data_IF_257799901254
#
_entry.id   IF_257799901254
#
_cell.length_a   1.000
_cell.length_b   1.000
_cell.length_c   1.000
_cell.angle_alpha   90.00
_cell.angle_beta   90.00
_cell.angle_gamma   90.00
#
_symmetry.space_group_name_H-M   'P 1'
#
loop_
_entity.id
_entity.type
_entity.pdbx_description
1 polymer ?
#
# COMPACT_ATOMS: atom_id res chain seq x y z
N UNK A 1 41.93 -41.82 17.61
CA UNK A 1 40.41 -42.11 17.79
C UNK A 1 39.55 -41.10 17.93
N UNK A 2 40.56 -39.93 18.65
CA UNK A 2 39.32 -38.65 18.74
C UNK A 2 38.78 -37.77 17.92
N UNK A 3 39.59 -37.97 16.38
CA UNK A 3 39.08 -37.20 14.89
C UNK A 3 38.11 -38.13 14.78
N UNK A 4 37.98 -39.51 14.64
CA UNK A 4 36.87 -40.00 14.73
C UNK A 4 35.51 -40.04 14.65
N UNK A 5 36.08 -40.13 16.20
CA UNK A 5 34.36 -40.11 17.01
C UNK A 5 33.58 -38.12 16.36
N UNK A 6 34.59 -37.42 16.14
CA UNK A 6 34.45 -36.01 16.17
C UNK A 6 33.85 -35.56 14.85
N UNK A 7 34.46 -36.53 14.16
CA UNK A 7 33.96 -36.47 12.41
C UNK A 7 32.65 -36.97 12.60
N UNK A 8 32.45 -38.01 13.22
CA UNK A 8 31.12 -38.83 13.35
C UNK A 8 29.84 -38.03 14.28
N UNK A 9 29.90 -37.24 14.95
CA UNK A 9 29.45 -36.08 15.53
C UNK A 9 28.95 -34.98 14.44
N UNK A 10 30.11 -34.62 13.77
CA UNK A 10 29.71 -33.39 13.37
C UNK A 10 29.08 -33.60 12.27
N UNK A 11 29.00 -35.00 10.91
CA UNK A 11 28.07 -35.43 10.38
C UNK A 11 26.85 -35.50 10.44
N UNK A 12 26.75 -35.83 11.99
CA UNK A 12 25.27 -36.01 12.47
C UNK A 12 24.52 -34.18 12.59
N UNK A 13 25.54 -33.32 13.37
CA UNK A 13 24.94 -31.90 13.11
C UNK A 13 24.67 -31.92 11.53
N UNK A 14 25.57 -31.81 10.53
CA UNK A 14 25.76 -31.47 9.40
C UNK A 14 23.83 -32.19 8.82
N UNK A 15 23.77 -33.28 9.10
CA UNK A 15 22.27 -33.57 8.67
C UNK A 15 20.98 -33.15 9.26
N UNK A 16 21.29 -33.24 10.77
CA UNK A 16 20.10 -31.88 11.45
C UNK A 16 19.99 -30.86 11.06
N UNK A 17 21.03 -29.91 10.39
CA UNK A 17 21.35 -28.74 9.62
C UNK A 17 20.55 -28.83 8.92
N UNK A 18 20.71 -29.37 7.48
CA UNK A 18 20.23 -30.24 6.43
C UNK A 18 18.51 -29.93 6.33
N UNK A 19 17.90 -30.87 7.54
CA UNK A 19 16.73 -31.07 7.84
C UNK A 19 15.92 -29.93 8.05
N UNK A 20 16.53 -28.76 9.65
CA UNK A 20 16.29 -27.88 9.78
C UNK A 20 15.88 -27.03 8.26
N UNK A 21 17.51 -26.47 7.94
CA UNK A 21 17.11 -25.90 6.85
C UNK A 21 16.26 -25.92 5.68
N UNK A 22 15.99 -27.37 5.38
CA UNK A 22 14.72 -27.64 4.47
C UNK A 22 13.34 -26.43 4.73
N UNK A 23 12.90 -26.86 6.24
CA UNK A 23 11.59 -26.78 6.82
C UNK A 23 11.83 -25.13 6.79
N UNK A 24 13.17 -24.79 7.22
CA UNK A 24 13.23 -23.17 7.52
C UNK A 24 12.94 -22.52 5.77
N UNK A 25 14.18 -23.03 5.08
CA UNK A 25 13.37 -22.55 3.44
C UNK A 25 12.08 -22.65 3.12
N UNK A 26 11.66 -23.89 3.65
CA UNK A 26 10.05 -24.03 2.82
C UNK A 26 9.16 -22.67 3.70
N UNK A 27 9.54 -22.78 5.22
CA UNK A 27 9.18 -21.37 5.84
C UNK A 27 9.07 -20.06 5.45
N UNK A 28 10.69 -19.92 4.95
CA UNK A 28 10.55 -18.51 4.53
C UNK A 28 10.04 -18.51 3.21
N UNK A 29 10.22 -19.25 1.79
CA UNK A 29 9.38 -20.07 0.93
C UNK A 29 8.02 -19.15 0.92
N UNK A 30 7.43 -20.04 1.79
CA UNK A 30 5.44 -19.57 2.17
C UNK A 30 5.23 -17.99 2.61
N UNK A 31 6.28 -17.42 3.54
CA UNK A 31 6.21 -16.35 3.69
C UNK A 31 6.56 -14.91 2.78
N UNK A 32 7.40 -15.42 2.10
CA UNK A 32 8.23 -14.62 0.98
C UNK A 32 6.87 -14.35 -0.17
N UNK A 33 6.12 -15.39 -0.02
CA UNK A 33 5.04 -15.87 -1.44
C UNK A 33 4.11 -14.94 -0.78
N UNK A 34 3.58 -15.14 0.53
CA UNK A 34 2.37 -14.39 1.16
C UNK A 34 2.36 -12.91 0.84
N UNK A 35 4.19 -12.36 1.56
CA UNK A 35 4.00 -11.26 1.47
C UNK A 35 4.08 -10.29 0.11
N UNK A 36 4.64 -11.50 -0.92
CA UNK A 36 4.43 -10.52 -2.38
C UNK A 36 2.84 -10.85 -2.71
N UNK A 37 2.20 -11.93 -2.26
CA UNK A 37 1.06 -11.72 -2.86
C UNK A 37 0.14 -9.99 -2.44
N UNK A 38 0.59 -10.36 -1.01
CA UNK A 38 -0.36 -9.31 -0.15
C UNK A 38 0.21 -7.97 -0.70
N UNK A 39 1.45 -7.72 -1.30
CA UNK A 39 1.88 -6.27 -1.99
C UNK A 39 1.46 -6.22 -3.79
N UNK A 40 1.31 -7.07 -4.01
CA UNK A 40 0.44 -7.69 -5.26
C UNK A 40 -1.20 -6.56 -5.12
N UNK A 41 -2.00 -7.03 -3.95
CA UNK A 41 -3.03 -6.27 -3.72
C UNK A 41 -3.16 -5.24 -3.17
N UNK A 42 -1.80 -4.82 -2.39
CA UNK A 42 -2.16 -3.43 -2.05
C UNK A 42 -1.20 -2.45 -2.78
N UNK A 43 -0.60 -2.75 -3.44
CA UNK A 43 0.39 -1.47 -4.90
C UNK A 43 -0.72 -0.97 -5.50
N UNK A 44 -1.83 -1.44 -6.29
CA UNK A 44 -2.48 -0.87 -6.68
C UNK A 44 -3.21 0.49 -6.15
N UNK A 45 -3.51 -0.13 -4.80
CA UNK A 45 -4.51 1.23 -4.08
C UNK A 45 -3.36 2.35 -3.17
N UNK A 46 -2.02 1.91 -3.41
CA UNK A 46 -0.93 2.80 -2.72
C UNK A 46 -0.75 3.94 -4.42
N UNK A 47 -0.63 3.44 -5.81
CA UNK A 47 -0.83 3.77 -6.63
C UNK A 47 -1.96 4.71 -6.82
N UNK A 48 -3.14 4.69 -6.22
CA UNK A 48 -4.45 5.06 -6.63
C UNK A 48 -4.19 6.67 -5.81
N UNK A 49 -3.54 5.98 -4.08
CA UNK A 49 -3.33 7.18 -3.04
C UNK A 49 -2.43 8.60 -3.49
N UNK A 50 -1.24 7.68 -4.15
CA UNK A 50 -0.18 8.88 -4.93
C UNK A 50 -1.03 9.44 -5.98
N UNK A 51 -1.95 9.11 -7.02
CA UNK A 51 -2.26 9.71 -7.77
C UNK A 51 -3.68 10.99 -7.60
N UNK A 52 -4.45 10.27 -6.78
CA UNK A 52 -4.96 11.32 -5.64
C UNK A 52 -4.41 12.74 -5.31
N UNK A 53 -3.21 12.23 -4.53
CA UNK A 53 -2.57 13.45 -3.58
C UNK A 53 -1.60 14.06 -4.75
N UNK A 54 -1.55 13.73 -5.51
CA UNK A 54 -1.07 14.65 -7.21
C UNK A 54 -1.76 15.44 -7.47
N UNK A 55 -3.33 14.82 -7.55
CA UNK A 55 -4.08 15.57 -8.26
C UNK A 55 -4.53 16.74 -7.27
N UNK A 56 -4.94 16.47 -5.86
CA UNK A 56 -5.21 17.28 -4.97
C UNK A 56 -4.36 18.50 -4.88
N UNK A 57 -3.00 18.33 -4.85
CA UNK A 57 -2.11 19.11 -4.74
C UNK A 57 -1.89 20.09 -5.75
N UNK A 58 -1.79 19.90 -7.56
CA UNK A 58 -2.04 20.25 -8.59
C UNK A 58 -3.43 21.12 -8.53
N UNK A 59 -4.14 20.72 -7.76
CA UNK A 59 -5.74 21.41 -8.09
C UNK A 59 -6.18 22.96 -7.06
N UNK A 60 -5.32 22.55 -5.87
CA UNK A 60 -4.41 23.44 -5.05
C UNK A 60 -3.70 24.87 -5.39
N UNK A 61 -2.79 24.53 -6.48
CA UNK A 61 -2.10 25.29 -6.86
C UNK A 61 -2.31 26.37 -8.36
N UNK A 62 -3.84 25.52 -8.87
CA UNK A 62 -4.26 25.78 -10.02
C UNK A 62 -5.20 27.02 -9.94
N UNK A 63 -5.44 28.07 -9.66
CA UNK A 63 -5.92 28.91 -9.44
C UNK A 63 -7.59 28.87 -9.33
N UNK A 64 -8.23 27.78 -8.71
CA UNK A 64 -9.76 27.74 -8.73
C UNK A 64 -9.60 28.73 -7.08
N UNK A 65 -10.87 29.46 -7.04
CA UNK A 65 -11.09 29.47 -6.17
C UNK A 65 -12.20 29.26 -4.95
N UNK A 66 -13.32 28.29 -5.48
CA UNK A 66 -14.42 28.34 -5.36
C UNK A 66 -14.24 26.05 -4.92
N UNK A 67 -14.88 25.70 -4.07
CA UNK A 67 -15.40 24.32 -4.15
C UNK A 67 -15.56 24.05 -4.94
N UNK A 68 -16.85 24.41 -5.66
CA UNK A 68 -17.57 24.11 -6.81
C UNK A 68 -16.73 23.87 -8.06
N UNK A 69 -15.79 24.60 -8.20
CA UNK A 69 -14.59 24.27 -9.02
C UNK A 69 -13.74 23.51 -8.80
N UNK A 70 -13.15 23.41 -7.49
CA UNK A 70 -11.89 22.32 -7.20
C UNK A 70 -12.51 20.93 -7.53
N UNK A 71 -14.27 20.83 -7.01
CA UNK A 71 -14.66 19.55 -6.92
C UNK A 71 -15.31 19.14 -8.96
N UNK A 72 -15.35 19.86 -9.55
CA UNK A 72 -15.58 19.92 -11.07
C UNK A 72 -14.19 19.59 -11.98
N UNK A 73 -13.33 20.38 -11.45
CA UNK A 73 -11.62 19.98 -11.73
C UNK A 73 -11.27 18.52 -11.22
N UNK A 74 -11.28 18.05 -10.09
CA UNK A 74 -10.98 16.78 -9.73
C UNK A 74 -11.65 15.87 -10.69
N UNK A 75 -13.63 16.07 -10.87
CA UNK A 75 -13.96 15.06 -11.64
C UNK A 75 -12.91 14.88 -13.13
N UNK A 76 -13.05 15.77 -13.56
CA UNK A 76 -12.18 15.86 -15.29
C UNK A 76 -10.95 15.12 -15.07
N UNK A 77 -9.78 15.46 -13.89
CA UNK A 77 -8.93 14.60 -13.83
C UNK A 77 -9.23 13.47 -13.57
N UNK A 78 -9.92 13.02 -12.24
CA UNK A 78 -10.50 11.39 -12.70
C UNK A 78 -11.01 10.72 -13.49
N UNK A 79 -11.40 11.25 -14.51
CA UNK A 79 -12.12 10.97 -15.90
C UNK A 79 -10.19 10.68 -16.97
N UNK A 80 -9.00 11.38 -16.52
CA UNK A 80 -8.35 11.09 -17.31
C UNK A 80 -7.26 9.86 -16.81
N UNK A 81 -7.73 10.40 -15.31
CA UNK A 81 -6.88 9.13 -14.33
C UNK A 81 -7.91 7.96 -13.88
N UNK A 82 -7.44 6.73 -14.93
CA UNK A 82 -8.83 5.56 -14.23
C UNK A 82 -8.09 5.04 -12.92
N UNK A 83 -6.60 5.25 -12.61
CA UNK A 83 -6.72 4.98 -11.39
C UNK A 83 -7.42 5.34 -10.32
N UNK A 84 -7.96 6.44 -10.34
CA UNK A 84 -8.57 7.48 -8.81
C UNK A 84 -10.29 6.41 -9.41
N UNK A 85 -10.66 5.84 -8.58
CA UNK A 85 -11.93 5.51 -8.42
C UNK A 85 -12.20 5.41 -7.11
N UNK A 86 -11.75 5.25 -6.22
CA UNK A 86 -11.99 5.12 -4.64
C UNK A 86 -12.80 6.62 -4.27
N UNK A 87 -12.99 7.90 -4.72
CA UNK A 87 -13.26 9.28 -4.29
C UNK A 87 -13.82 9.80 -5.45
N UNK A 88 -14.71 10.68 -5.44
CA UNK A 88 -14.93 11.48 -6.56
C UNK A 88 -14.98 13.21 -5.80
N UNK A 89 -15.06 13.73 -6.80
CA UNK A 89 -15.14 15.53 -6.47
C UNK A 89 -15.78 15.73 -5.20
N UNK A 90 -17.09 14.89 -4.75
CA UNK A 90 -17.98 15.46 -3.68
C UNK A 90 -17.18 14.80 -2.68
N UNK A 91 -16.74 14.15 -2.91
CA UNK A 91 -15.75 13.68 -1.18
C UNK A 91 -14.59 14.33 -0.61
N UNK A 92 -14.08 15.28 -1.55
CA UNK A 92 -13.12 16.43 -1.31
C UNK A 92 -13.43 17.18 -0.15
N UNK A 93 -12.94 17.42 0.89
CA UNK A 93 -12.86 18.59 1.94
C UNK A 93 -12.35 19.76 1.60
N UNK A 94 -12.64 20.55 1.29
CA UNK A 94 -12.09 22.06 0.98
C UNK A 94 -12.18 23.00 1.65
N UNK A 95 -10.77 23.60 2.46
CA UNK A 95 -11.00 24.71 3.75
C UNK A 95 -9.91 25.73 3.09
N UNK A 96 -10.45 26.95 3.90
CA UNK A 96 -8.85 28.06 3.47
C UNK A 96 -8.17 27.63 5.17
N UNK A 97 -6.80 28.19 4.57
CA UNK A 97 -6.17 27.89 6.21
C UNK A 97 -4.95 28.90 5.45
N UNK A 98 -4.93 30.30 6.17
CA UNK A 98 -4.08 31.12 5.91
C UNK A 98 -4.26 31.86 4.33
N UNK A 99 -4.69 31.75 4.08
CA UNK A 99 -5.02 32.39 2.83
C UNK A 99 -4.78 31.13 1.72
N UNK A 100 -4.57 30.14 1.95
CA UNK A 100 -4.30 28.80 0.92
C UNK A 100 -5.52 28.20 0.93
N UNK A 101 -5.75 27.45 -0.03
CA UNK A 101 -7.39 26.33 -0.11
C UNK A 101 -6.44 25.45 0.16
N UNK A 102 -6.88 24.43 0.93
CA UNK A 102 -6.49 22.94 1.59
C UNK A 102 -7.41 22.30 1.39
N UNK A 103 -7.28 21.24 0.28
CA UNK A 103 -7.54 20.14 -0.05
C UNK A 103 -7.77 18.95 0.85
N UNK A 104 -8.61 17.97 1.60
CA UNK A 104 -8.58 17.30 2.23
C UNK A 104 -9.23 16.09 1.97
N UNK A 105 -8.79 14.79 1.72
CA UNK A 105 -9.34 13.30 1.67
C UNK A 105 -9.14 12.51 2.42
N UNK A 106 -10.21 11.39 2.30
CA UNK A 106 -9.83 10.16 3.45
C UNK A 106 -10.91 9.36 2.73
N UNK A 107 -10.41 8.04 2.66
CA UNK A 107 -11.06 7.03 2.10
C UNK A 107 -10.18 5.71 2.69
N UNK A 108 -11.89 4.58 3.26
CA UNK A 108 -11.27 2.99 3.17
C UNK A 108 -11.20 2.47 2.38
N UNK A 109 -10.00 1.49 2.15
CA UNK A 109 -10.11 0.69 0.88
C UNK A 109 -9.88 -0.95 1.57
N UNK A 110 -10.73 -1.87 1.23
CA UNK A 110 -11.28 -2.96 1.58
C UNK A 110 -10.34 -3.81 0.70
N UNK A 111 -9.10 -4.52 0.95
CA UNK A 111 -8.74 -5.55 0.30
C UNK A 111 -9.26 -7.54 1.01
N UNK A 112 -9.43 -8.23 0.33
CA UNK A 112 -9.82 -9.25 0.48
C UNK A 112 -8.06 -10.13 -0.04
N UNK A 113 -8.05 -10.70 1.55
CA UNK A 113 -6.97 -11.44 1.40
C UNK A 113 -7.70 -13.18 1.32
N UNK A 114 -7.90 -13.37 1.97
CA UNK A 114 -8.67 -14.84 2.90
C UNK A 114 -9.80 -14.54 3.17
N UNK A 115 -10.92 -15.26 2.22
CA UNK A 115 -12.37 -14.98 2.78
C UNK A 115 -12.72 -15.80 4.13
N UNK A 116 -13.23 -15.06 5.06
CA UNK A 116 -13.71 -14.25 5.62
C UNK A 116 -12.82 -12.69 5.76
N UNK A 117 -11.61 -13.11 5.65
CA UNK A 117 -10.46 -11.53 6.11
C UNK A 117 -10.46 -10.96 5.01
N UNK A 118 -10.95 -9.71 5.74
CA UNK A 118 -10.27 -8.89 4.89
C UNK A 118 -9.19 -7.44 5.63
N UNK A 119 -8.40 -6.99 4.57
CA UNK A 119 -7.46 -5.42 5.19
C UNK A 119 -8.19 -4.74 4.63
N UNK A 120 -8.18 -3.79 5.74
CA UNK A 120 -8.91 -2.18 5.83
C UNK A 120 -7.86 -1.18 5.75
N UNK A 121 -7.52 -0.79 4.92
CA UNK A 121 -6.33 0.64 4.63
C UNK A 121 -6.67 1.59 4.66
N UNK A 122 -7.29 3.10 5.88
CA UNK A 122 -7.55 3.98 5.53
C UNK A 122 -6.59 4.81 5.04
N UNK A 123 -6.65 5.37 4.13
CA UNK A 123 -5.73 6.66 3.35
C UNK A 123 -6.33 8.00 3.78
N UNK A 124 -5.41 8.82 4.18
CA UNK A 124 -5.66 9.99 4.65
C UNK A 124 -5.18 10.98 3.73
N UNK A 125 -5.46 12.10 3.08
CA UNK A 125 -4.44 13.10 2.68
C UNK A 125 -4.81 14.52 2.32
N UNK A 126 -3.93 15.44 2.54
CA UNK A 126 -4.34 17.00 2.33
C UNK A 126 -3.33 17.62 1.21
N UNK A 127 -3.65 18.40 0.94
CA UNK A 127 -2.77 19.48 -0.36
C UNK A 127 -1.30 20.13 0.31
N UNK A 128 -0.55 20.34 -0.29
CA UNK A 128 0.50 21.54 0.71
C UNK A 128 0.89 21.92 -0.33
#
# INVERSE_FOLDING_TARGET
MGMAVQASVMAGKARRQRGLSLIGLLFWAILIASVALLAMKVLPSLNEYFTIQRAVNKLATSGATTVAEIRNAFERQKDIEYSISSIGGKDLDVSKENDRLVIRFGYDKEIELVDPVFLVIKFRGRSQ
#
